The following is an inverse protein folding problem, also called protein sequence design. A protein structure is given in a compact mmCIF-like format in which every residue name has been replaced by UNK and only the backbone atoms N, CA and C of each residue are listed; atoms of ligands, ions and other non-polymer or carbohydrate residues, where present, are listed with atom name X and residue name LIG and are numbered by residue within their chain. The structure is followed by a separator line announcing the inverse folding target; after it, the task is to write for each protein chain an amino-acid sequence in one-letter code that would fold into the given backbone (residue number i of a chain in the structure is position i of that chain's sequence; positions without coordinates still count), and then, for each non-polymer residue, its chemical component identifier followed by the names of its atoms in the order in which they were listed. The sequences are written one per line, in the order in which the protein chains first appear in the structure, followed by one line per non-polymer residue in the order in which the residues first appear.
data_IF_827824755745
#
_entry.id   IF_827824755745
#
_cell.length_a   1.000
_cell.length_b   1.000
_cell.length_c   1.000
_cell.angle_alpha   90.00
_cell.angle_beta   90.00
_cell.angle_gamma   90.00
#
_symmetry.space_group_name_H-M   'P 1'
#
loop_
_entity.id
_entity.type
_entity.pdbx_description
1 polymer ?
#
# COMPACT_ATOMS: atom_id res chain seq x y z
N UNK A 1 -6.40 10.71 2.51
CA UNK A 1 -6.41 10.21 1.12
C UNK A 1 -5.91 8.65 1.77
N UNK A 2 -6.97 8.05 1.27
CA UNK A 2 -6.77 6.53 1.51
C UNK A 2 -5.73 5.44 1.00
N UNK A 3 -4.70 5.05 0.84
CA UNK A 3 -3.78 4.00 0.28
C UNK A 3 -4.33 2.40 0.98
N UNK A 4 -5.34 1.82 -0.07
CA UNK A 4 -4.94 0.52 0.07
C UNK A 4 -4.35 -0.51 -0.49
N UNK A 5 -3.46 -1.42 0.15
CA UNK A 5 -2.51 -2.55 0.24
C UNK A 5 -3.05 -4.25 0.57
N UNK A 6 -2.84 -4.76 -0.37
CA UNK A 6 -2.92 -6.15 -0.37
C UNK A 6 -1.67 -6.56 0.76
N UNK A 7 -0.85 -6.24 1.36
CA UNK A 7 0.13 -6.47 2.39
C UNK A 7 0.69 -4.98 2.72
N UNK A 8 1.68 -5.07 4.04
CA UNK A 8 2.40 -4.08 4.33
C UNK A 8 3.43 -5.30 4.82
N UNK A 9 4.49 -4.26 4.77
CA UNK A 9 6.10 -4.58 5.35
C UNK A 9 6.09 -3.75 6.61
N UNK A 10 6.38 -4.21 7.62
CA UNK A 10 6.74 -3.72 9.18
C UNK A 10 7.59 -4.33 9.94
N UNK A 11 8.55 -3.72 10.55
CA UNK A 11 9.74 -4.17 11.17
C UNK A 11 10.61 -5.58 10.11
N UNK A 12 10.79 -5.27 8.36
CA UNK A 12 11.14 -6.62 7.76
C UNK A 12 10.43 -7.49 7.76
N UNK A 13 9.14 -7.92 8.46
CA UNK A 13 8.23 -8.35 7.46
C UNK A 13 7.01 -8.30 6.91
N UNK A 14 6.47 -8.88 6.03
CA UNK A 14 5.85 -9.00 5.13
C UNK A 14 4.26 -9.44 5.90
N UNK A 15 3.76 -8.19 6.07
CA UNK A 15 2.05 -8.94 6.74
C UNK A 15 1.24 -8.49 5.66
N UNK A 16 0.58 -9.77 4.96
CA UNK A 16 -0.51 -9.77 4.07
C UNK A 16 -2.09 -9.44 4.95
N UNK A 17 -2.54 -8.72 4.29
CA UNK A 17 -4.10 -8.69 4.77
C UNK A 17 -4.92 -9.97 4.99
N UNK A 18 -4.85 -10.86 4.03
CA UNK A 18 -5.72 -12.66 4.54
C UNK A 18 -5.17 -12.75 5.84
N UNK A 19 -3.96 -12.72 5.76
CA UNK A 19 -3.23 -13.73 6.96
C UNK A 19 -3.84 -12.89 8.23
N UNK A 20 -4.41 -11.89 8.45
CA UNK A 20 -5.18 -11.09 9.60
C UNK A 20 -6.59 -10.77 9.50
N UNK A 21 -7.26 -12.01 8.44
CA UNK A 21 -8.75 -11.56 8.13
C UNK A 21 -9.10 -10.34 7.33
N UNK A 22 -8.54 -9.57 6.57
CA UNK A 22 -8.66 -7.98 5.99
C UNK A 22 -8.66 -8.95 4.40
N UNK A 23 -9.66 -7.75 4.22
CA UNK A 23 -9.50 -7.63 2.52
C UNK A 23 -8.37 -6.91 1.80
N UNK A 24 -8.16 -5.56 2.74
CA UNK A 24 -6.71 -4.77 2.32
C UNK A 24 -6.52 -4.35 3.91
N UNK A 25 -4.87 -3.60 3.64
CA UNK A 25 -4.57 -2.70 4.73
C UNK A 25 -5.03 -1.13 4.35
N UNK A 26 -5.67 -0.27 4.70
CA UNK A 26 -6.22 0.88 4.08
C UNK A 26 -5.85 1.75 5.47
N UNK A 27 -5.11 2.99 4.85
CA UNK A 27 -4.29 3.71 5.84
C UNK A 27 -4.57 4.91 5.50
N UNK A 28 -5.03 6.31 6.32
CA UNK A 28 -4.65 7.39 5.74
C UNK A 28 -3.36 7.99 5.39
N UNK A 29 -3.04 8.77 4.92
CA UNK A 29 -1.90 9.03 4.17
C UNK A 29 -2.02 10.67 3.77
N UNK A 30 -1.01 11.67 3.69
CA UNK A 30 -1.03 13.22 3.35
C UNK A 30 -1.06 13.00 1.58
N UNK A 31 -1.54 14.00 1.20
CA UNK A 31 -1.65 13.88 -0.13
C UNK A 31 -0.05 14.27 -0.55
N UNK A 32 0.76 14.34 -0.25
CA UNK A 32 2.68 14.15 -0.68
C UNK A 32 2.91 12.73 -0.84
N UNK A 33 2.62 11.66 0.36
CA UNK A 33 2.56 9.84 0.01
C UNK A 33 1.83 9.51 -0.66
N UNK A 34 0.65 9.89 -0.87
CA UNK A 34 -0.29 9.60 -1.93
C UNK A 34 -0.07 9.83 -3.52
N UNK A 35 0.74 11.33 -3.30
CA UNK A 35 1.33 11.33 -5.16
C UNK A 35 2.59 10.19 -5.27
N UNK A 36 3.38 10.29 -4.76
CA UNK A 36 4.67 9.56 -4.67
C UNK A 36 4.12 7.77 -4.64
N UNK A 37 3.15 7.60 -4.35
CA UNK A 37 2.29 5.99 -4.48
C UNK A 37 1.86 6.02 -5.20
N UNK A 38 1.20 6.72 -6.13
CA UNK A 38 0.42 6.63 -7.34
C UNK A 38 1.98 6.87 -8.38
N UNK A 39 2.95 7.78 -8.16
CA UNK A 39 3.72 7.66 -9.53
C UNK A 39 4.49 6.42 -9.53
N UNK A 40 5.06 5.46 -8.32
CA UNK A 40 5.50 4.32 -8.29
C UNK A 40 4.73 3.61 -8.81
N UNK A 41 3.48 3.47 -8.59
CA UNK A 41 2.64 2.60 -9.16
C UNK A 41 2.58 2.42 -10.59
N UNK A 42 2.31 3.90 -11.32
CA UNK A 42 2.58 3.60 -13.01
C UNK A 42 3.59 3.39 -13.43
N UNK A 43 4.70 3.65 -12.83
CA UNK A 43 6.20 3.28 -13.12
C UNK A 43 5.89 1.61 -13.19
N UNK A 44 5.73 0.87 -12.41
CA UNK A 44 5.19 -0.20 -12.18
C UNK A 44 4.51 -1.49 -13.30
N UNK A 45 3.76 -0.22 -13.53
CA UNK A 45 2.59 -0.54 -14.97
C UNK A 45 2.71 -0.96 -16.29
N UNK A 46 4.43 0.18 -16.15
CA UNK A 46 4.66 0.51 -18.05
C UNK A 46 5.41 -0.20 -18.49
N UNK A 47 5.84 -1.73 -17.75
CA UNK A 47 6.69 -3.09 -18.06
C UNK A 47 6.02 -3.93 -18.45
#
# INVERSE_FOLDING_TARGET
MLICRAYITVKGRRIYAKDVGKKAFCWEVTPEEHKEYLEKKKKKNKK
#
